data_IF_927717989317
#
_entry.id   IF_927717989317
#
_cell.length_a   1.000
_cell.length_b   1.000
_cell.length_c   1.000
_cell.angle_alpha   90.00
_cell.angle_beta   90.00
_cell.angle_gamma   90.00
#
_symmetry.space_group_name_H-M   'P 1'
#
loop_
_entity.id
_entity.type
_entity.pdbx_description
1 polymer ?
#
# COMPACT_ATOMS: atom_id res chain seq x y z
N UNK A 1 76.54 -25.68 38.53
CA UNK A 1 75.86 -26.82 38.93
C UNK A 1 74.16 -26.14 38.23
N UNK A 2 73.84 -26.62 37.50
CA UNK A 2 72.85 -27.53 37.22
C UNK A 2 71.14 -27.09 37.49
N UNK A 3 70.84 -26.19 36.20
CA UNK A 3 69.44 -26.80 35.75
C UNK A 3 68.53 -27.66 35.69
N UNK A 4 67.32 -26.86 35.74
CA UNK A 4 66.23 -27.80 35.03
C UNK A 4 65.13 -27.04 34.51
N UNK A 5 64.70 -27.23 32.99
CA UNK A 5 63.66 -26.95 32.25
C UNK A 5 62.14 -27.38 33.10
N UNK A 6 61.14 -26.16 32.79
CA UNK A 6 59.95 -26.29 32.95
C UNK A 6 58.91 -25.43 31.75
N UNK A 7 58.78 -26.36 30.84
CA UNK A 7 57.65 -26.18 30.20
C UNK A 7 56.27 -26.05 30.87
N UNK A 8 55.64 -24.71 30.59
CA UNK A 8 54.04 -24.75 30.74
C UNK A 8 53.51 -24.42 29.28
N UNK A 9 52.48 -25.32 28.79
CA UNK A 9 51.83 -25.07 27.74
C UNK A 9 50.46 -24.29 27.78
N UNK A 10 50.00 -22.93 27.61
CA UNK A 10 49.19 -22.28 27.27
C UNK A 10 47.85 -23.65 26.69
N UNK A 11 46.53 -23.65 27.66
CA UNK A 11 45.62 -24.24 27.29
C UNK A 11 44.99 -23.57 26.45
N UNK A 12 44.77 -23.33 24.87
CA UNK A 12 43.86 -22.78 24.04
C UNK A 12 42.55 -23.51 24.62
N UNK A 13 41.70 -22.28 24.79
CA UNK A 13 40.62 -23.00 25.27
C UNK A 13 39.94 -22.51 23.96
N UNK A 14 39.87 -24.10 22.90
CA UNK A 14 38.20 -23.86 22.08
C UNK A 14 36.85 -23.72 23.19
N UNK A 15 36.65 -22.75 22.12
CA UNK A 15 35.55 -22.00 22.48
C UNK A 15 34.46 -23.12 21.26
N UNK A 16 33.90 -24.31 21.48
CA UNK A 16 33.32 -25.07 21.29
C UNK A 16 31.47 -24.00 21.13
N UNK A 17 31.54 -23.40 19.71
CA UNK A 17 30.58 -23.52 19.60
C UNK A 17 29.43 -24.72 19.57
N UNK A 18 28.63 -24.74 20.29
CA UNK A 18 27.75 -25.39 20.55
C UNK A 18 26.48 -25.79 19.75
N UNK A 19 26.53 -25.81 18.73
CA UNK A 19 25.44 -26.03 17.48
C UNK A 19 24.28 -26.25 18.40
N UNK A 20 23.24 -24.98 18.40
CA UNK A 20 22.21 -24.83 18.82
C UNK A 20 21.30 -25.55 18.15
N UNK A 21 20.78 -27.29 18.16
CA UNK A 21 19.76 -28.32 17.43
C UNK A 21 18.82 -27.38 17.64
N UNK A 22 17.93 -27.13 16.75
CA UNK A 22 16.55 -26.67 16.72
C UNK A 22 15.80 -27.71 16.61
N UNK A 23 15.39 -27.79 17.94
CA UNK A 23 14.39 -28.34 18.71
C UNK A 23 13.30 -28.71 18.12
N UNK A 24 12.90 -29.16 16.84
CA UNK A 24 11.27 -29.39 16.40
C UNK A 24 10.29 -30.15 17.74
N UNK A 25 9.16 -28.96 17.43
CA UNK A 25 8.39 -29.47 18.68
C UNK A 25 7.71 -30.80 18.67
N UNK A 26 7.70 -31.44 19.52
CA UNK A 26 7.67 -33.34 19.90
C UNK A 26 5.80 -33.05 19.92
N UNK A 27 5.17 -32.48 20.09
CA UNK A 27 3.44 -32.23 20.48
C UNK A 27 2.81 -31.44 20.59
N UNK A 28 1.61 -31.21 19.93
CA UNK A 28 0.69 -30.26 19.81
C UNK A 28 0.27 -29.49 21.13
N UNK A 29 0.66 -29.29 22.14
CA UNK A 29 0.40 -28.63 22.73
C UNK A 29 1.63 -27.46 22.61
N UNK A 30 3.27 -28.39 22.76
CA UNK A 30 4.11 -27.24 22.50
C UNK A 30 3.63 -26.46 21.44
N UNK A 31 3.63 -26.77 20.28
CA UNK A 31 3.21 -26.03 18.88
C UNK A 31 2.23 -25.11 19.48
N UNK A 32 1.14 -24.95 19.62
CA UNK A 32 0.05 -23.97 20.42
C UNK A 32 0.59 -23.17 21.14
N UNK A 33 1.49 -23.43 22.01
CA UNK A 33 2.14 -22.54 22.98
C UNK A 33 3.24 -21.83 22.58
N UNK A 34 4.05 -21.92 20.94
CA UNK A 34 5.08 -21.54 20.60
C UNK A 34 3.98 -20.68 19.78
N UNK A 35 3.14 -20.82 19.22
CA UNK A 35 1.92 -20.22 18.05
C UNK A 35 1.89 -18.75 19.06
N UNK A 36 1.31 -19.07 20.08
CA UNK A 36 0.86 -17.85 21.29
C UNK A 36 1.73 -16.98 21.90
N UNK A 37 2.93 -17.73 21.74
CA UNK A 37 3.91 -16.58 22.24
C UNK A 37 4.83 -15.78 21.04
N UNK A 38 4.45 -16.27 19.93
CA UNK A 38 4.87 -15.68 18.69
C UNK A 38 3.88 -14.54 18.30
N UNK A 39 2.54 -15.32 18.50
CA UNK A 39 1.76 -14.04 18.12
C UNK A 39 1.58 -12.86 18.87
N UNK A 40 1.94 -13.45 20.36
CA UNK A 40 1.91 -12.07 21.24
C UNK A 40 2.72 -11.17 21.21
N UNK A 41 4.17 -11.77 20.82
CA UNK A 41 5.66 -11.01 20.42
C UNK A 41 4.90 -10.07 19.02
N UNK A 42 4.74 -10.87 18.20
CA UNK A 42 3.81 -10.05 16.59
C UNK A 42 2.91 -9.14 16.98
N UNK A 43 2.23 -9.38 17.95
CA UNK A 43 0.73 -7.93 18.02
C UNK A 43 1.41 -6.92 19.08
N UNK A 44 2.66 -7.38 19.89
CA UNK A 44 3.67 -6.22 20.44
C UNK A 44 4.77 -5.10 19.67
N UNK A 45 5.29 -6.01 19.08
CA UNK A 45 6.05 -5.44 17.94
C UNK A 45 5.01 -4.53 16.81
N UNK A 46 4.28 -4.76 16.42
CA UNK A 46 3.15 -4.03 15.63
C UNK A 46 2.77 -3.15 16.09
N UNK A 47 1.93 -3.40 17.40
CA UNK A 47 1.43 -2.10 18.76
C UNK A 47 2.62 -0.93 18.93
N UNK A 48 4.15 -1.02 18.93
CA UNK A 48 5.02 -0.62 19.26
C UNK A 48 5.65 0.31 17.88
N UNK A 49 5.51 -0.20 16.65
CA UNK A 49 6.12 0.31 15.71
C UNK A 49 5.23 1.36 15.19
N UNK A 50 3.01 0.45 15.35
CA UNK A 50 2.24 1.70 15.55
C UNK A 50 1.93 3.33 15.70
N UNK A 51 2.98 3.13 17.28
CA UNK A 51 3.09 3.93 18.34
C UNK A 51 4.37 4.96 17.78
N UNK A 52 5.27 4.37 17.46
CA UNK A 52 6.59 5.56 16.84
C UNK A 52 5.98 6.22 15.46
N UNK A 53 5.27 5.33 15.00
CA UNK A 53 4.44 5.93 13.11
C UNK A 53 3.35 6.96 13.66
N UNK A 54 2.49 6.87 14.46
CA UNK A 54 1.40 7.90 15.08
C UNK A 54 1.90 9.00 15.46
N UNK A 55 3.43 9.42 16.31
CA UNK A 55 4.07 9.62 17.23
C UNK A 55 4.67 10.90 16.40
N UNK A 56 5.31 9.94 15.26
CA UNK A 56 6.17 11.11 14.48
C UNK A 56 5.36 11.89 13.12
N UNK A 57 4.17 11.02 12.94
CA UNK A 57 2.85 12.03 12.39
C UNK A 57 2.67 13.42 13.23
N UNK A 58 2.22 13.15 14.50
CA UNK A 58 1.36 14.04 15.23
C UNK A 58 2.98 15.05 15.51
N UNK A 59 4.16 14.85 15.46
CA UNK A 59 5.33 15.61 15.53
C UNK A 59 5.46 16.56 14.11
N UNK A 60 5.29 15.97 13.02
CA UNK A 60 5.17 16.67 11.56
C UNK A 60 4.06 17.56 11.24
N UNK A 61 3.12 17.17 11.93
CA UNK A 61 1.48 17.77 11.74
C UNK A 61 1.61 19.11 12.86
N UNK A 62 2.56 19.29 14.26
CA UNK A 62 3.16 20.25 15.03
C UNK A 62 3.93 20.97 14.55
N UNK A 63 5.00 20.77 13.82
CA UNK A 63 6.41 21.78 13.28
C UNK A 63 5.91 22.07 12.06
N UNK A 64 5.32 21.01 11.36
CA UNK A 64 4.98 21.50 9.73
C UNK A 64 6.66 21.33 8.96
N UNK A 65 7.39 19.86 9.15
CA UNK A 65 8.38 19.54 9.12
C UNK A 65 8.53 17.83 9.71
N UNK A 66 9.54 17.36 9.07
CA UNK A 66 10.34 16.11 8.88
C UNK A 66 11.62 16.49 9.69
N UNK A 67 11.83 17.22 10.37
CA UNK A 67 13.30 17.80 11.32
C UNK A 67 13.11 17.38 12.57
N UNK A 68 11.85 16.29 13.19
CA UNK A 68 12.23 16.40 14.41
C UNK A 68 13.52 14.98 15.20
N UNK A 69 13.78 15.11 16.15
CA UNK A 69 15.20 13.95 16.28
C UNK A 69 14.24 12.43 16.63
N UNK A 70 14.92 11.71 16.72
CA UNK A 70 14.86 10.51 17.17
C UNK A 70 14.70 10.62 18.63
N UNK A 71 15.67 11.37 19.63
CA UNK A 71 15.48 11.65 21.02
C UNK A 71 13.93 11.97 20.89
N UNK A 72 13.52 13.10 20.37
CA UNK A 72 12.24 13.85 20.33
C UNK A 72 10.93 12.76 20.71
N UNK A 73 11.43 12.25 19.21
CA UNK A 73 10.32 10.99 19.19
C UNK A 73 9.84 10.02 20.03
N UNK A 74 11.62 9.58 20.99
CA UNK A 74 11.16 8.33 21.98
C UNK A 74 10.35 9.14 22.88
N UNK A 75 11.18 10.57 23.93
CA UNK A 75 10.38 11.27 24.30
C UNK A 75 9.10 11.02 24.78
N UNK A 76 8.77 11.47 23.63
CA UNK A 76 6.78 11.40 23.17
C UNK A 76 6.52 10.40 22.97
N UNK A 77 6.69 9.61 22.62
CA UNK A 77 6.66 7.96 22.22
C UNK A 77 6.51 7.21 23.45
N UNK A 78 7.20 7.85 24.57
CA UNK A 78 7.25 7.23 25.76
C UNK A 78 7.69 5.26 25.60
N UNK A 79 8.56 5.24 24.40
CA UNK A 79 9.20 3.86 24.38
C UNK A 79 11.03 3.85 24.42
N UNK A 80 11.48 3.28 24.24
CA UNK A 80 12.94 3.28 24.39
C UNK A 80 13.67 3.33 23.16
N UNK A 81 15.15 3.68 22.98
CA UNK A 81 15.67 3.81 22.08
C UNK A 81 16.22 2.70 21.42
N UNK A 82 16.59 1.60 22.31
CA UNK A 82 16.21 0.04 21.53
C UNK A 82 15.28 -0.41 21.46
N UNK A 83 13.98 0.40 21.61
CA UNK A 83 12.49 -0.48 20.89
C UNK A 83 12.80 0.13 19.22
N UNK A 84 13.04 1.55 19.25
CA UNK A 84 13.34 2.15 17.90
C UNK A 84 14.40 1.37 17.12
N UNK A 85 15.09 0.99 17.54
CA UNK A 85 16.07 0.68 16.76
C UNK A 85 16.30 -1.11 16.87
N UNK A 86 15.06 -1.56 17.26
CA UNK A 86 14.52 -2.91 16.88
C UNK A 86 13.50 -3.14 15.64
N UNK A 87 13.27 -1.98 15.04
CA UNK A 87 12.13 -1.84 14.46
C UNK A 87 12.51 -0.87 12.96
N UNK A 88 13.07 0.31 12.91
CA UNK A 88 13.69 1.15 12.34
C UNK A 88 15.42 0.99 12.60
N UNK A 89 16.17 1.00 11.55
CA UNK A 89 17.17 1.42 11.60
C UNK A 89 18.05 2.53 11.53
N UNK A 90 17.08 3.62 11.28
CA UNK A 90 17.13 5.05 11.52
C UNK A 90 15.75 6.09 11.08
N UNK A 91 15.70 7.53 10.94
CA UNK A 91 14.99 8.06 11.18
C UNK A 91 14.36 7.95 9.73
N UNK A 92 15.32 8.14 8.45
CA UNK A 92 14.66 7.60 7.12
C UNK A 92 14.02 6.74 6.72
N UNK A 93 14.31 5.13 7.85
CA UNK A 93 13.13 4.20 7.30
C UNK A 93 12.06 4.08 8.22
N UNK A 94 11.78 5.43 9.36
CA UNK A 94 11.05 5.40 9.67
C UNK A 94 9.96 6.49 9.01
N UNK A 95 10.59 7.51 8.56
CA UNK A 95 9.79 8.24 7.51
C UNK A 95 8.37 7.83 6.26
N UNK A 96 10.16 6.82 6.06
CA UNK A 96 9.35 5.46 4.54
C UNK A 96 8.18 5.02 5.22
N UNK A 97 8.35 4.36 6.33
CA UNK A 97 6.89 3.42 6.99
C UNK A 97 6.13 4.26 7.12
N UNK A 98 6.21 5.49 7.83
CA UNK A 98 5.05 6.12 8.12
C UNK A 98 4.79 6.82 6.51
N UNK A 99 5.28 7.26 5.69
CA UNK A 99 4.66 6.84 4.43
C UNK A 99 4.05 6.12 3.49
N UNK A 100 4.56 4.89 3.62
CA UNK A 100 3.79 3.81 3.43
C UNK A 100 2.37 3.43 4.40
N UNK A 101 2.47 3.99 5.38
CA UNK A 101 1.44 3.46 6.54
C UNK A 101 -0.16 4.91 5.35
N UNK A 102 0.44 6.18 5.93
CA UNK A 102 -0.44 6.54 5.14
C UNK A 102 -0.81 6.70 3.94
N UNK A 103 -0.36 6.36 2.44
CA UNK A 103 -0.81 5.82 1.44
C UNK A 103 -1.12 4.34 1.26
N UNK A 104 -1.15 3.76 2.16
CA UNK A 104 -1.85 2.78 2.50
C UNK A 104 -3.10 2.76 3.26
N UNK A 105 -3.33 3.54 4.03
CA UNK A 105 -4.59 4.15 4.21
C UNK A 105 -5.48 4.56 3.62
N UNK A 106 -4.86 5.32 2.55
CA UNK A 106 -5.41 6.74 1.23
C UNK A 106 -6.17 5.33 0.46
N UNK A 107 -5.03 4.73 0.00
CA UNK A 107 -5.08 3.59 -1.04
C UNK A 107 -6.50 2.49 -0.31
N UNK A 108 -6.77 2.52 1.26
CA UNK A 108 -7.23 1.32 1.27
C UNK A 108 -9.03 1.67 1.34
N UNK A 109 -9.03 3.23 1.75
CA UNK A 109 -10.28 4.03 1.92
C UNK A 109 -10.34 4.29 0.45
N UNK A 110 -9.82 4.55 -0.15
CA UNK A 110 -10.59 4.45 -1.73
C UNK A 110 -11.48 3.21 -2.61
N UNK A 111 -10.11 2.43 -1.97
CA UNK A 111 -10.91 0.53 -2.22
C UNK A 111 -12.29 0.41 -1.70
N UNK A 112 -12.53 0.89 -0.27
CA UNK A 112 -13.80 0.84 0.15
C UNK A 112 -15.02 1.44 -0.18
N UNK A 113 -14.53 2.44 -0.80
CA UNK A 113 -15.75 3.52 -1.99
C UNK A 113 -15.63 2.72 -3.06
N UNK A 114 -14.80 2.46 -3.74
CA UNK A 114 -15.16 1.79 -5.28
C UNK A 114 -15.70 0.27 -5.15
N UNK A 115 -15.07 -0.56 -3.62
CA UNK A 115 -16.47 -1.50 -3.91
C UNK A 115 -17.78 -1.41 -3.17
N UNK A 116 -18.21 -0.47 -2.90
CA UNK A 116 -19.62 -0.18 -2.57
C UNK A 116 -19.98 0.44 -3.82
N UNK A 117 -19.40 -0.03 -4.72
CA UNK A 117 -20.25 1.54 -5.83
C UNK A 117 -20.66 0.11 -7.21
N UNK A 118 -21.29 -0.02 -7.91
CA UNK A 118 -22.30 -0.79 -8.24
C UNK A 118 -22.16 -0.56 -9.92
N UNK A 119 -20.75 -1.44 -10.73
CA UNK A 119 -20.94 -1.23 -11.96
C UNK A 119 -19.06 -0.65 -11.60
N UNK A 120 -18.24 -0.63 -13.05
CA UNK A 120 -16.98 -0.31 -13.94
C UNK A 120 -16.70 1.12 -13.90
N UNK A 121 -17.85 1.68 -14.24
CA UNK A 121 -17.84 3.32 -14.26
C UNK A 121 -18.64 3.70 -13.34
N UNK A 122 -18.86 3.29 -11.86
CA UNK A 122 -19.03 4.18 -10.95
C UNK A 122 -18.25 3.69 -10.01
N UNK A 123 -17.09 2.57 -9.93
CA UNK A 123 -16.45 2.62 -9.68
C UNK A 123 -14.99 3.43 -9.99
N UNK A 124 -14.85 3.52 -11.37
CA UNK A 124 -14.48 4.50 -11.76
C UNK A 124 -14.49 6.18 -11.17
N UNK A 125 -15.77 6.74 -11.25
CA UNK A 125 -15.91 7.46 -10.39
C UNK A 125 -15.37 7.84 -8.77
N UNK A 126 -16.12 6.91 -8.39
CA UNK A 126 -15.47 6.65 -7.12
C UNK A 126 -14.19 6.59 -6.46
N UNK A 127 -13.34 6.19 -7.24
CA UNK A 127 -11.66 6.08 -7.36
C UNK A 127 -11.47 7.75 -7.96
N UNK A 128 -11.55 8.21 -8.73
CA UNK A 128 -11.49 9.79 -9.21
C UNK A 128 -12.06 10.90 -8.06
N UNK A 129 -13.41 10.40 -7.47
CA UNK A 129 -13.79 11.81 -6.35
C UNK A 129 -12.88 10.75 -5.14
N UNK A 130 -12.32 10.43 -4.60
CA UNK A 130 -12.14 9.69 -3.95
C UNK A 130 -10.47 10.07 -3.62
N UNK A 131 -9.99 10.48 -4.69
CA UNK A 131 -8.56 11.06 -4.71
C UNK A 131 -8.30 12.53 -4.15
N UNK A 132 -9.49 13.26 -5.25
CA UNK A 132 -9.67 14.92 -5.00
C UNK A 132 -10.17 15.25 -3.48
N UNK A 133 -10.78 14.33 -3.03
CA UNK A 133 -11.63 14.47 -1.70
C UNK A 133 -10.84 14.68 -0.47
N UNK A 134 -9.65 13.57 -0.73
CA UNK A 134 -8.23 13.40 -0.03
C UNK A 134 -7.47 14.58 0.09
N UNK A 135 -7.37 14.80 -1.21
CA UNK A 135 -6.09 15.63 -1.70
C UNK A 135 -6.60 17.14 -0.77
N UNK A 136 -7.98 17.66 -0.65
CA UNK A 136 -8.56 18.82 -0.17
C UNK A 136 -8.47 18.48 1.43
N UNK A 137 -9.19 17.13 1.50
CA UNK A 137 -8.57 16.87 3.36
C UNK A 137 -6.75 16.64 3.57
N UNK A 138 -6.23 16.76 2.62
CA UNK A 138 -4.78 17.15 3.27
C UNK A 138 -4.35 18.50 3.24
N UNK A 139 -4.84 19.33 3.67
CA UNK A 139 -4.75 20.24 3.45
C UNK A 139 -4.12 20.97 5.00
N UNK A 140 -4.00 19.74 6.05
CA UNK A 140 -3.50 20.21 7.23
C UNK A 140 -1.60 19.78 6.93
N UNK A 141 -1.01 20.41 7.73
CA UNK A 141 0.01 20.92 7.92
C UNK A 141 0.98 19.54 7.49
N UNK A 142 0.71 18.28 8.28
CA UNK A 142 0.87 16.75 7.86
C UNK A 142 0.83 16.16 6.50
N UNK A 143 0.13 16.61 5.68
CA UNK A 143 -0.50 16.26 4.47
C UNK A 143 0.58 16.93 3.54
N UNK A 144 0.65 18.30 3.87
CA UNK A 144 1.20 19.19 3.08
C UNK A 144 3.26 18.42 2.85
N UNK A 145 3.54 18.33 4.06
CA UNK A 145 4.72 17.52 4.12
C UNK A 145 4.58 16.02 3.81
N UNK A 146 3.87 15.32 3.75
CA UNK A 146 3.63 14.17 3.46
C UNK A 146 4.09 14.15 1.67
N UNK A 147 3.11 15.48 1.43
CA UNK A 147 3.25 15.71 0.07
C UNK A 147 4.72 15.89 -0.61
N UNK A 148 5.36 16.63 0.03
CA UNK A 148 6.91 16.88 -0.01
C UNK A 148 7.46 16.02 0.16
N UNK A 149 7.44 15.03 0.90
CA UNK A 149 8.07 13.83 0.65
C UNK A 149 8.18 12.76 -0.07
N UNK A 150 6.02 12.66 -1.04
CA UNK A 150 6.25 11.82 -1.75
C UNK A 150 7.52 12.55 -3.02
N UNK A 151 7.47 13.59 -3.17
CA UNK A 151 8.00 14.27 -4.29
C UNK A 151 9.66 13.68 -4.35
N UNK A 152 10.42 14.15 -2.97
CA UNK A 152 11.41 13.49 -2.82
C UNK A 152 11.82 11.93 -3.14
N UNK A 153 11.15 11.34 -2.37
CA UNK A 153 10.95 9.92 -2.35
C UNK A 153 10.67 9.53 -4.08
N UNK A 154 10.35 10.08 -5.20
CA UNK A 154 10.19 9.78 -6.19
C UNK A 154 11.36 9.57 -7.27
N UNK A 155 11.77 10.87 -6.72
CA UNK A 155 13.46 11.27 -7.13
C UNK A 155 14.61 10.44 -6.43
N UNK A 156 14.96 10.47 -5.61
CA UNK A 156 16.14 9.75 -4.62
C UNK A 156 16.14 8.31 -5.06
N UNK A 157 14.26 7.93 -4.41
CA UNK A 157 14.16 6.09 -3.90
C UNK A 157 12.99 6.02 -4.98
N UNK A 158 13.24 6.26 -6.29
CA UNK A 158 12.03 5.85 -7.50
C UNK A 158 11.62 4.00 -7.17
N UNK A 159 12.28 3.08 -7.08
CA UNK A 159 12.06 1.88 -6.63
C UNK A 159 11.06 1.59 -5.33
N UNK A 160 11.44 2.51 -3.92
CA UNK A 160 10.66 2.17 -3.14
C UNK A 160 9.30 3.24 -3.50
N UNK A 161 9.21 4.58 -4.21
CA UNK A 161 8.16 5.00 -4.45
C UNK A 161 7.59 4.32 -5.00
N UNK A 162 7.95 3.40 -6.18
CA UNK A 162 7.20 2.52 -7.34
C UNK A 162 6.56 1.67 -5.98
N UNK A 163 7.25 0.68 -5.59
CA UNK A 163 6.59 -0.01 -4.56
C UNK A 163 5.46 0.57 -3.60
N UNK A 164 5.26 1.59 -2.92
CA UNK A 164 4.26 2.32 -2.16
C UNK A 164 2.89 2.42 -3.06
N UNK A 165 3.59 3.34 -4.44
CA UNK A 165 2.31 3.50 -5.21
C UNK A 165 1.95 1.78 -6.44
N UNK A 166 2.45 0.45 -6.26
CA UNK A 166 1.95 -0.33 -6.86
C UNK A 166 0.07 -0.46 -6.29
N UNK A 167 0.26 -0.33 -5.27
CA UNK A 167 -1.00 -1.54 -4.78
C UNK A 167 -2.35 -0.22 -5.18
N UNK A 168 -2.67 1.11 -5.00
CA UNK A 168 -3.12 2.08 -5.49
C UNK A 168 -2.98 1.76 -7.06
N UNK A 169 -2.19 2.14 -7.75
CA UNK A 169 -2.34 1.90 -9.28
C UNK A 169 -2.64 0.77 -9.97
N UNK A 170 -2.47 -0.29 -9.17
CA UNK A 170 -3.35 -2.12 -9.26
C UNK A 170 -4.71 -1.82 -9.34
N UNK A 171 -4.90 -0.94 -8.39
CA UNK A 171 -6.79 -0.84 -8.48
C UNK A 171 -7.27 -0.02 -9.27
N UNK A 172 -6.70 1.14 -9.49
CA UNK A 172 -7.02 2.10 -10.75
C UNK A 172 -7.44 1.34 -12.19
N UNK A 173 -5.78 0.11 -13.01
CA UNK A 173 -5.51 -0.38 -13.27
C UNK A 173 -6.79 -1.39 -14.02
N UNK A 174 -6.90 -2.00 -13.10
CA UNK A 174 -7.96 -3.11 -12.60
C UNK A 174 -9.28 -2.74 -13.21
N UNK A 175 -10.06 -1.36 -12.34
CA UNK A 175 -11.35 -0.76 -13.19
C UNK A 175 -11.10 -0.33 -14.31
N UNK A 176 -10.33 0.25 -14.72
CA UNK A 176 -10.10 0.51 -16.41
C UNK A 176 -9.98 -0.64 -17.09
N UNK A 177 -9.65 -1.66 -16.58
CA UNK A 177 -9.74 -2.86 -17.76
C UNK A 177 -10.92 -3.39 -17.85
N UNK A 178 -11.56 -3.51 -16.30
CA UNK A 178 -13.30 -4.09 -16.73
C UNK A 178 -13.94 -2.74 -17.18
N UNK A 179 -13.74 -1.80 -16.97
CA UNK A 179 -14.26 -0.77 -18.20
C UNK A 179 -13.72 -1.23 -19.29
N UNK A 180 -12.85 -1.35 -19.54
CA UNK A 180 -12.68 -1.62 -21.29
C UNK A 180 -13.30 -2.76 -21.82
N UNK A 181 -13.38 -4.09 -20.61
CA UNK A 181 -14.20 -5.34 -21.16
C UNK A 181 -16.11 -4.80 -21.46
N UNK A 182 -16.40 -4.07 -20.98
CA UNK A 182 -17.98 -3.62 -20.69
C UNK A 182 -17.65 -2.44 -22.09
N UNK A 183 -17.26 -2.01 -22.12
CA UNK A 183 -16.64 -1.27 -23.90
C UNK A 183 -17.59 0.49 -23.30
N UNK A 184 -17.14 0.64 -22.08
CA UNK A 184 -17.42 1.96 -21.37
C UNK A 184 -16.06 2.96 -21.64
N UNK A 185 -14.65 2.94 -22.17
CA UNK A 185 -13.57 3.57 -22.41
C UNK A 185 -13.11 3.71 -24.15
N UNK A 186 -12.77 4.26 -24.53
CA UNK A 186 -11.83 4.10 -25.77
C UNK A 186 -10.85 3.10 -25.69
N UNK A 187 -10.93 2.63 -26.74
CA UNK A 187 -10.08 1.52 -26.70
C UNK A 187 -8.53 1.68 -28.03
N UNK A 188 -8.48 2.91 -27.90
CA UNK A 188 -7.14 3.41 -28.70
C UNK A 188 -5.90 3.84 -27.92
N UNK A 189 -6.19 3.51 -26.26
CA UNK A 189 -5.55 3.52 -25.31
C UNK A 189 -5.66 2.30 -24.67
N UNK A 190 -4.49 1.55 -24.06
CA UNK A 190 -4.46 0.18 -23.48
C UNK A 190 -4.93 0.65 -22.09
N UNK A 191 -5.60 0.23 -21.11
CA UNK A 191 -5.93 0.10 -19.45
C UNK A 191 -4.25 0.97 -18.79
N UNK A 192 -3.20 -0.13 -18.83
CA UNK A 192 -2.66 0.66 -18.47
C UNK A 192 -1.82 1.98 -18.74
N UNK A 193 -2.26 2.47 -20.35
CA UNK A 193 -1.71 3.75 -20.44
C UNK A 193 -2.90 4.93 -20.31
N UNK A 194 -4.21 4.72 -20.03
CA UNK A 194 -5.07 5.51 -19.17
C UNK A 194 -4.84 5.72 -17.48
N UNK A 195 -4.65 4.38 -16.81
CA UNK A 195 -3.68 4.07 -15.69
C UNK A 195 -3.10 5.63 -15.79
N UNK A 196 -1.77 5.75 -16.49
CA UNK A 196 -1.07 7.01 -16.37
C UNK A 196 -1.63 7.87 -16.25
N UNK A 197 -1.99 8.26 -17.36
CA UNK A 197 -2.65 9.25 -18.08
C UNK A 197 -3.85 10.15 -17.01
N UNK A 198 -4.59 9.06 -15.80
CA UNK A 198 -5.50 9.63 -15.20
C UNK A 198 -4.74 9.61 -13.53
N UNK A 199 -3.92 8.86 -13.35
CA UNK A 199 -3.25 9.30 -12.09
C UNK A 199 -2.27 10.49 -12.23
N UNK A 200 -1.25 10.72 -12.91
CA UNK A 200 -0.85 11.59 -13.53
C UNK A 200 -1.77 13.14 -13.27
N UNK A 201 -2.87 13.45 -14.10
CA UNK A 201 -4.04 13.67 -13.81
C UNK A 201 -4.32 14.11 -12.46
N UNK A 202 -4.77 13.26 -11.78
CA UNK A 202 -5.30 12.98 -10.21
C UNK A 202 -4.53 13.77 -9.65
N UNK A 203 -2.67 13.09 -9.35
CA UNK A 203 -1.68 13.73 -8.46
C UNK A 203 -1.49 15.06 -8.86
N UNK A 204 -1.56 15.66 -9.80
CA UNK A 204 -0.70 17.10 -10.57
C UNK A 204 -2.05 18.16 -9.84
N UNK A 205 -3.28 17.31 -9.94
CA UNK A 205 -4.71 18.33 -9.43
C UNK A 205 -4.34 18.35 -8.21
N UNK A 206 -4.19 17.08 -7.08
CA UNK A 206 -4.05 17.21 -5.86
C UNK A 206 -3.01 18.03 -5.25
N UNK A 207 -1.60 18.05 -5.84
CA UNK A 207 -0.66 18.85 -5.74
C UNK A 207 -1.23 20.01 -5.89
N UNK A 208 -1.51 21.00 -6.87
CA UNK A 208 -1.85 21.97 -6.79
C UNK A 208 -2.93 22.42 -5.68
N UNK A 209 -4.22 21.58 -5.17
CA UNK A 209 -5.03 21.88 -4.20
C UNK A 209 -4.35 22.34 -3.02
N UNK A 210 -3.05 20.80 -2.66
CA UNK A 210 -2.09 21.15 -1.24
C UNK A 210 -1.49 22.18 -0.92
N UNK A 211 -0.69 22.83 -1.95
CA UNK A 211 0.40 23.74 -2.20
C UNK A 211 -0.29 25.18 -2.64
N UNK A 212 -1.79 25.45 -3.05
CA UNK A 212 -2.34 26.46 -3.34
C UNK A 212 -2.07 27.22 -4.44
N UNK A 213 -1.57 26.65 -5.44
CA UNK A 213 -0.50 26.68 -6.43
C UNK A 213 -1.61 27.14 -7.66
N UNK A 214 -2.99 27.44 -7.45
CA UNK A 214 -3.50 27.89 -8.68
C UNK A 214 -4.06 29.09 -8.41
N UNK A 215 -4.40 30.03 -8.99
CA UNK A 215 -4.88 31.45 -9.49
C UNK A 215 -6.57 31.30 -8.81
N UNK A 216 -6.87 32.70 -8.60
CA UNK A 216 -8.68 32.37 -8.15
C UNK A 216 -9.23 31.79 -9.52
N UNK A 217 -10.31 30.89 -9.14
CA UNK A 217 -11.02 30.44 -10.04
C UNK A 217 -10.21 28.93 -11.03
N UNK A 218 -9.04 28.89 -10.32
CA UNK A 218 -8.64 27.58 -10.60
C UNK A 218 -9.17 26.32 -9.42
N UNK A 219 -10.04 26.28 -8.86
CA UNK A 219 -10.15 25.18 -8.11
C UNK A 219 -11.11 24.46 -8.64
N UNK A 220 -11.21 23.35 -8.85
CA UNK A 220 -12.36 21.99 -9.61
C UNK A 220 -12.90 21.88 -8.42
N UNK A 221 -14.49 21.72 -8.60
CA UNK A 221 -15.24 20.87 -8.23
C UNK A 221 -14.88 19.44 -8.48
N UNK A 222 -15.41 18.12 -7.54
CA UNK A 222 -15.75 16.77 -7.63
C UNK A 222 -16.54 16.75 -9.01
N UNK A 223 -17.42 17.22 -9.52
CA UNK A 223 -18.16 17.30 -10.36
C UNK A 223 -17.27 17.52 -11.85
N UNK A 224 -17.02 18.76 -11.79
CA UNK A 224 -16.16 19.37 -12.74
C UNK A 224 -15.11 17.73 -13.34
N UNK A 225 -14.14 17.90 -12.32
CA UNK A 225 -12.92 16.56 -12.28
C UNK A 225 -13.68 15.49 -13.55
N UNK A 226 -14.36 14.69 -12.12
CA UNK A 226 -15.48 13.95 -12.91
C UNK A 226 -15.64 13.87 -14.47
N UNK A 227 -16.43 14.94 -14.90
CA UNK A 227 -16.83 15.16 -16.40
C UNK A 227 -16.06 15.20 -17.01
N UNK A 228 -14.53 16.06 -17.03
CA UNK A 228 -13.63 15.80 -17.57
C UNK A 228 -12.90 14.47 -17.43
N UNK A 229 -12.44 14.04 -16.58
CA UNK A 229 -12.37 12.37 -16.61
C UNK A 229 -12.79 11.58 -17.35
N UNK A 230 -14.04 11.35 -17.09
CA UNK A 230 -15.50 11.04 -17.95
C UNK A 230 -15.07 11.46 -19.66
N UNK A 231 -15.06 12.39 -20.07
CA UNK A 231 -14.80 13.04 -21.26
C UNK A 231 -13.33 12.61 -21.72
N UNK A 232 -12.67 12.55 -21.01
CA UNK A 232 -11.06 12.22 -21.66
C UNK A 232 -11.00 10.83 -21.94
N UNK A 233 -11.86 9.44 -21.44
CA UNK A 233 -11.75 8.67 -21.54
C UNK A 233 -12.80 8.00 -21.86
N UNK A 234 -13.53 8.34 -22.29
CA UNK A 234 -15.02 7.81 -23.60
C UNK A 234 -14.49 7.37 -24.67
N UNK A 235 -15.73 6.53 -25.48
CA UNK A 235 -15.04 6.37 -26.50
C UNK A 235 -15.34 7.08 -27.65
N UNK A 236 -14.83 7.73 -28.70
CA UNK A 236 -14.73 8.47 -29.67
C UNK A 236 -15.96 8.47 -30.01
N UNK A 237 -16.93 9.20 -30.60
CA UNK A 237 -18.38 9.16 -31.31
C UNK A 237 -17.89 8.12 -32.23
N UNK A 238 -16.98 7.72 -33.17
CA UNK A 238 -17.06 7.54 -34.53
C UNK A 238 -16.05 5.74 -34.04
N UNK A 239 -16.11 4.88 -32.49
CA UNK A 239 -16.02 4.45 -32.51
C UNK A 239 -16.90 2.90 -32.87
N UNK A 240 -16.64 1.65 -33.33
CA UNK A 240 -17.99 0.90 -33.56
C UNK A 240 -18.58 0.55 -31.85
N UNK A 241 -19.51 0.37 -31.50
CA UNK A 241 -19.66 -0.61 -30.57
C UNK A 241 -19.35 -1.68 -30.09
N UNK A 242 -18.54 -2.43 -29.04
CA UNK A 242 -18.64 -3.85 -29.29
C UNK A 242 -20.03 -4.60 -29.01
N UNK A 243 -19.76 -5.57 -30.14
CA UNK A 243 -20.92 -6.09 -30.36
C UNK A 243 -20.66 -7.23 -29.11
N UNK A 244 -22.56 -6.99 -27.94
CA UNK A 244 -22.83 -7.68 -27.00
C UNK A 244 -22.20 -9.10 -27.39
N UNK A 245 -21.68 -9.85 -26.30
CA UNK A 245 -21.53 -11.24 -26.60
C UNK A 245 -22.96 -12.11 -26.08
N UNK A 246 -22.81 -13.04 -27.27
CA UNK A 246 -24.34 -13.59 -27.30
C UNK A 246 -24.02 -14.69 -26.27
N UNK A 247 -24.70 -14.67 -25.28
CA UNK A 247 -25.01 -15.35 -24.47
C UNK A 247 -25.41 -16.99 -24.89
N UNK A 248 -24.20 -17.68 -24.85
CA UNK A 248 -24.75 -19.41 -25.75
C UNK A 248 -25.55 -19.82 -24.17
N UNK A 249 -26.45 -19.69 -24.60
CA UNK A 249 -27.26 -20.67 -23.95
C UNK A 249 -26.97 -21.80 -24.09
N UNK A 250 -26.42 -22.52 -23.04
CA UNK A 250 -26.41 -24.80 -23.49
C UNK A 250 -27.72 -25.23 -22.79
N UNK A 251 -28.47 -25.59 -24.02
CA UNK A 251 -28.98 -26.49 -23.99
C UNK A 251 -28.93 -27.64 -23.50
N UNK A 252 -28.86 -28.22 -21.87
CA UNK A 252 -28.48 -30.16 -22.29
C UNK A 252 -29.75 -30.06 -21.92
N UNK A 253 -29.99 -31.42 -23.25
CA UNK A 253 -31.19 -32.12 -23.61
C UNK A 253 -30.42 -32.99 -22.92
N UNK A 254 -31.53 -33.35 -22.16
CA UNK A 254 -31.59 -34.94 -20.92
C UNK A 254 -32.24 -35.61 -21.70
N UNK A 255 -31.96 -36.64 -22.25
CA UNK A 255 -32.54 -37.48 -23.45
C UNK A 255 -32.16 -38.71 -22.24
N UNK A 256 -34.02 -38.72 -21.56
CA UNK A 256 -34.08 -40.08 -19.97
C UNK A 256 -34.52 -41.21 -21.44
N UNK A 257 -33.83 -41.98 -21.03
CA UNK A 257 -33.65 -43.67 -22.13
C UNK A 257 -34.51 -44.65 -21.10
N UNK A 258 -35.91 -44.43 -21.76
CA UNK A 258 -36.72 -45.69 -20.65
C UNK A 258 -36.55 -46.48 -20.82
N UNK A 259 -35.65 -48.10 -20.45
CA UNK A 259 -35.64 -49.10 -20.40
C UNK A 259 -37.06 -49.96 -20.11
N UNK A 260 -37.46 -50.38 -21.13
CA UNK A 260 -38.53 -51.45 -20.78
C UNK A 260 -38.26 -52.71 -20.06
N UNK A 261 -38.83 -53.63 -19.36
CA UNK A 261 -38.37 -54.78 -19.32
C UNK A 261 -39.31 -55.41 -19.63
N UNK A 262 -39.69 -56.07 -20.26
CA UNK A 262 -40.57 -57.71 -21.05
C UNK A 262 -40.21 -58.77 -20.52
N UNK A 263 -40.58 -60.01 -20.37
CA UNK A 263 -39.72 -60.99 -20.02
C UNK A 263 -39.98 -61.75 -18.74
#
# INVERSE_FOLDING_TARGET
>A
MAAKKGAGGDPEASLEIVDSEVVEPTSTWQERTIERRLSSARARALARSSRFLATALELVEESGKADFTIQTLIDRSNLSLRAFYQHFAGKEELLLALYENVTSQFTENIRQEVAAADGPMEQLEAFCRGVLYRAESSESVGGRVMTIYNLSLEIERPADFAKVWEPHLKLLTKILTDCARAGLVRTDLTPAQLTTLLNTTLTALAQIGVFHLGGKGSKLTEDQLWAWCKQAISPPADQPKPKAAKKTTSRTSSTRRVRKLTG
#
